data_IF_600380412137
#
_entry.id   IF_600380412137
#
_cell.length_a   1.000
_cell.length_b   1.000
_cell.length_c   1.000
_cell.angle_alpha   90.00
_cell.angle_beta   90.00
_cell.angle_gamma   90.00
#
_symmetry.space_group_name_H-M   'P 1'
#
loop_
_entity.id
_entity.type
_entity.pdbx_description
1 polymer ?
#
# COMPACT_ATOMS: atom_id res chain seq x y z
N UNK A 1 -29.63 9.87 21.52
CA UNK A 1 -28.65 10.82 21.62
C UNK A 1 -28.21 10.79 22.95
N UNK A 2 -26.89 9.77 22.97
CA UNK A 2 -26.75 9.60 24.42
C UNK A 2 -25.00 9.36 24.06
N UNK A 3 -24.08 9.62 24.78
CA UNK A 3 -22.69 9.33 24.09
C UNK A 3 -22.23 10.36 23.25
N UNK A 4 -22.32 12.19 23.16
CA UNK A 4 -21.55 12.80 22.34
C UNK A 4 -20.93 14.04 23.41
N UNK A 5 -20.10 13.37 24.66
CA UNK A 5 -19.14 14.38 25.08
C UNK A 5 -18.22 13.26 25.64
N UNK A 6 -17.46 13.52 25.47
CA UNK A 6 -15.35 14.71 24.30
C UNK A 6 -15.23 14.36 25.59
N UNK A 7 -14.25 13.33 25.55
CA UNK A 7 -13.11 13.53 26.65
C UNK A 7 -12.06 12.62 25.42
N UNK A 8 -11.15 13.63 25.21
CA UNK A 8 -10.29 12.94 24.57
C UNK A 8 -9.04 13.04 25.70
N UNK A 9 -8.31 11.54 25.38
CA UNK A 9 -7.09 11.73 26.18
C UNK A 9 -5.81 11.77 25.46
N UNK A 10 -4.80 12.78 26.30
CA UNK A 10 -3.81 12.97 25.69
C UNK A 10 -3.07 11.95 25.22
N UNK A 11 -2.13 11.23 24.15
CA UNK A 11 -1.23 10.00 24.03
C UNK A 11 -1.14 8.62 24.25
N UNK A 12 -0.57 7.67 24.44
CA UNK A 12 -0.32 6.53 25.59
C UNK A 12 -1.17 6.59 26.65
N UNK A 13 -2.11 6.93 26.96
CA UNK A 13 -2.30 7.16 28.39
C UNK A 13 -3.92 6.38 28.28
N UNK A 14 -4.20 5.69 27.15
CA UNK A 14 -5.57 5.12 26.70
C UNK A 14 -5.45 3.90 27.58
N UNK A 15 -4.94 2.97 27.85
CA UNK A 15 -4.58 1.67 28.22
C UNK A 15 -4.73 1.82 29.42
N UNK A 16 -4.64 2.78 30.22
CA UNK A 16 -5.25 3.17 32.01
C UNK A 16 -6.52 3.47 32.19
N UNK A 17 -7.15 4.31 31.19
CA UNK A 17 -7.76 4.83 31.86
C UNK A 17 -9.09 3.95 31.46
N UNK A 18 -9.17 3.09 30.80
CA UNK A 18 -9.92 1.84 29.92
C UNK A 18 -9.48 0.49 31.29
N UNK A 19 -8.75 0.32 31.94
CA UNK A 19 -8.19 -0.57 32.89
C UNK A 19 -8.94 -0.03 34.16
N UNK A 20 -8.29 0.96 34.52
CA UNK A 20 -8.55 1.66 35.90
C UNK A 20 -10.33 1.63 36.39
N UNK A 21 -10.88 1.98 34.93
CA UNK A 21 -12.82 2.27 35.32
C UNK A 21 -13.23 1.70 34.32
N UNK A 22 -13.34 0.15 34.42
CA UNK A 22 -14.11 -0.23 32.95
C UNK A 22 -16.04 -0.40 32.93
N UNK A 23 -16.16 0.06 33.86
CA UNK A 23 -17.46 0.33 34.45
C UNK A 23 -17.69 1.61 34.85
N UNK A 24 -17.19 2.79 35.22
CA UNK A 24 -17.08 4.00 35.16
C UNK A 24 -16.82 4.91 33.92
N UNK A 25 -16.82 4.32 33.23
CA UNK A 25 -16.60 4.60 31.81
C UNK A 25 -17.95 4.81 30.47
N UNK A 26 -19.14 3.69 31.65
CA UNK A 26 -20.31 3.79 30.94
C UNK A 26 -21.49 4.65 31.83
N UNK A 27 -20.63 5.64 32.78
CA UNK A 27 -21.64 6.07 33.67
C UNK A 27 -22.38 7.49 32.30
N UNK A 28 -23.50 7.78 33.00
CA UNK A 28 -24.16 8.49 32.16
C UNK A 28 -24.68 9.72 32.55
N UNK A 29 -23.95 10.99 32.12
CA UNK A 29 -24.21 11.89 32.44
C UNK A 29 -25.21 12.99 32.21
N UNK A 30 -25.88 13.39 33.43
CA UNK A 30 -27.35 13.94 33.06
C UNK A 30 -27.62 15.15 34.20
N UNK A 31 -28.30 16.25 33.79
CA UNK A 31 -28.08 17.87 34.02
C UNK A 31 -28.95 17.89 35.58
N UNK A 32 -29.54 16.83 35.71
CA UNK A 32 -30.76 16.63 37.42
C UNK A 32 -31.21 15.40 37.33
N UNK A 33 -31.25 15.02 39.14
CA UNK A 33 -31.89 14.00 39.33
C UNK A 33 -32.86 13.65 39.16
N UNK A 34 -33.68 14.41 38.74
CA UNK A 34 -35.19 13.94 38.16
C UNK A 34 -35.39 13.48 36.44
N UNK A 35 -34.20 13.29 35.89
CA UNK A 35 -34.04 12.97 34.61
C UNK A 35 -33.43 11.56 34.82
N UNK A 36 -32.59 11.20 35.62
CA UNK A 36 -31.83 9.75 36.06
C UNK A 36 -33.46 9.39 36.66
N UNK A 37 -34.33 9.35 37.72
CA UNK A 37 -35.12 8.70 38.62
C UNK A 37 -36.00 8.01 37.21
N UNK A 38 -36.80 9.38 36.82
CA UNK A 38 -38.29 9.05 35.25
C UNK A 38 -37.21 8.03 34.50
N UNK A 39 -35.73 7.99 33.91
CA UNK A 39 -35.38 6.76 32.91
C UNK A 39 -35.25 5.32 33.72
N UNK A 40 -34.86 5.62 34.95
CA UNK A 40 -34.83 4.43 35.99
C UNK A 40 -36.50 3.47 35.65
N UNK A 41 -37.08 4.63 36.47
CA UNK A 41 -38.62 4.54 36.42
C UNK A 41 -39.29 3.65 35.57
N UNK A 42 -38.90 4.02 34.01
CA UNK A 42 -39.40 3.59 32.69
C UNK A 42 -39.00 2.09 32.78
N UNK A 43 -36.80 2.69 32.45
CA UNK A 43 -36.54 1.25 32.29
C UNK A 43 -36.95 -0.30 33.39
N UNK A 44 -37.66 0.31 34.60
CA UNK A 44 -37.74 -1.09 35.58
C UNK A 44 -39.19 -1.19 35.14
N UNK A 45 -40.35 -0.15 34.94
CA UNK A 45 -41.58 -0.61 33.94
C UNK A 45 -41.29 -1.46 33.11
N UNK A 46 -40.64 -1.24 32.09
CA UNK A 46 -40.63 -1.69 30.78
C UNK A 46 -39.51 -3.20 30.94
N UNK A 47 -38.80 -3.44 32.05
CA UNK A 47 -38.63 -4.72 32.54
C UNK A 47 -37.06 -4.73 31.32
N UNK A 48 -36.38 -4.05 31.05
CA UNK A 48 -35.15 -3.82 30.55
C UNK A 48 -34.12 -4.24 31.01
N UNK A 49 -33.37 -5.29 29.94
CA UNK A 49 -32.09 -5.78 30.94
C UNK A 49 -31.15 -4.70 30.71
N UNK A 50 -30.16 -5.02 32.35
CA UNK A 50 -29.03 -4.22 32.01
C UNK A 50 -28.85 -3.04 33.49
N UNK A 51 -27.44 -2.74 33.60
CA UNK A 51 -27.27 -1.93 34.61
C UNK A 51 -26.93 -0.53 34.56
N UNK A 52 -27.32 0.32 34.66
CA UNK A 52 -27.16 1.98 34.75
C UNK A 52 -26.74 2.48 35.66
N UNK A 53 -25.54 3.26 35.19
CA UNK A 53 -25.40 4.19 36.59
C UNK A 53 -25.41 6.02 36.02
N UNK A 54 -26.11 6.84 36.30
CA UNK A 54 -26.38 7.86 36.34
C UNK A 54 -25.62 8.94 37.39
N UNK A 55 -24.79 10.16 36.67
CA UNK A 55 -24.24 11.01 37.52
C UNK A 55 -25.11 12.58 37.53
N UNK A 56 -25.53 12.65 38.11
CA UNK A 56 -26.59 14.06 38.56
C UNK A 56 -25.57 15.04 38.50
N UNK A 57 -25.50 16.23 37.73
CA UNK A 57 -24.16 17.44 38.05
C UNK A 57 -24.88 18.29 38.94
N UNK A 58 -26.54 18.88 39.07
CA UNK A 58 -26.67 19.25 40.24
C UNK A 58 -26.54 18.87 41.67
N UNK A 59 -26.34 17.57 42.05
CA UNK A 59 -26.32 16.49 42.84
C UNK A 59 -24.80 16.42 43.35
N UNK A 60 -24.11 16.47 42.29
CA UNK A 60 -22.44 15.89 42.50
C UNK A 60 -21.65 17.10 43.29
N UNK A 61 -21.56 16.23 44.61
CA UNK A 61 -20.34 17.01 45.14
C UNK A 61 -18.88 16.64 45.10
N UNK A 62 -17.94 16.80 45.15
CA UNK A 62 -16.72 16.89 44.94
C UNK A 62 -15.97 17.83 45.75
N UNK A 63 -14.77 17.12 46.84
CA UNK A 63 -13.77 18.14 47.60
C UNK A 63 -12.59 18.15 46.79
N UNK A 64 -12.22 19.18 47.30
CA UNK A 64 -11.28 19.64 46.14
C UNK A 64 -9.82 18.75 46.88
N UNK A 65 -9.42 18.30 45.86
CA UNK A 65 -8.13 17.54 46.76
C UNK A 65 -6.52 18.39 46.33
N UNK A 66 -5.68 18.34 47.24
CA UNK A 66 -4.52 18.30 47.41
C UNK A 66 -3.67 17.47 46.51
N UNK A 67 -2.86 17.48 45.26
CA UNK A 67 -2.34 17.02 44.75
C UNK A 67 -0.54 16.82 45.23
N UNK A 68 0.17 15.83 45.68
CA UNK A 68 1.53 16.27 45.68
C UNK A 68 2.40 16.45 44.10
N UNK A 69 3.02 17.78 44.85
CA UNK A 69 3.95 17.76 43.38
C UNK A 69 5.12 17.10 43.37
N UNK A 70 4.75 16.20 42.77
CA UNK A 70 6.01 15.64 42.15
C UNK A 70 6.54 15.12 41.20
N UNK A 71 7.90 15.13 40.18
CA UNK A 71 8.02 14.68 38.99
C UNK A 71 7.40 12.80 38.51
N UNK A 72 7.50 12.16 39.89
CA UNK A 72 6.97 10.80 39.63
C UNK A 72 6.01 10.57 39.32
N UNK A 73 5.00 11.18 39.82
CA UNK A 73 3.45 11.20 39.98
C UNK A 73 2.21 12.70 39.17
N UNK A 74 1.52 12.44 38.69
CA UNK A 74 0.67 12.98 38.14
C UNK A 74 -0.63 12.88 38.25
N UNK A 75 -1.58 14.04 38.70
CA UNK A 75 -3.06 13.70 38.73
C UNK A 75 -3.58 13.51 37.39
N UNK A 76 -4.49 12.25 37.70
CA UNK A 76 -5.03 12.19 36.15
C UNK A 76 -5.82 12.73 35.64
N UNK A 77 -6.70 13.81 36.51
CA UNK A 77 -7.98 14.67 35.90
C UNK A 77 -6.73 15.91 35.23
N UNK A 78 -5.64 15.96 35.02
CA UNK A 78 -4.97 16.89 34.91
C UNK A 78 -4.87 16.53 33.02
N UNK A 79 -4.36 15.28 32.92
CA UNK A 79 -4.29 14.34 31.78
C UNK A 79 -5.10 14.66 30.41
N UNK A 80 -6.80 14.50 31.40
CA UNK A 80 -7.83 14.19 30.53
C UNK A 80 -8.26 15.71 29.63
N UNK A 81 -9.03 15.81 28.42
CA UNK A 81 -8.84 16.96 27.92
C UNK A 81 -11.10 17.13 27.93
N UNK A 82 -12.01 17.69 28.42
CA UNK A 82 -13.19 17.31 28.69
C UNK A 82 -13.39 19.14 29.20
N UNK A 83 -15.00 19.28 28.82
CA UNK A 83 -15.72 20.51 28.71
C UNK A 83 -15.91 20.98 30.50
N UNK A 84 -15.54 21.83 30.33
CA UNK A 84 -15.39 22.73 32.28
C UNK A 84 -17.12 22.50 32.94
N UNK A 85 -17.93 22.39 31.65
CA UNK A 85 -19.26 21.93 32.22
C UNK A 85 -19.09 20.50 33.20
N UNK A 86 -18.42 19.83 32.96
CA UNK A 86 -18.57 18.45 33.77
C UNK A 86 -17.43 18.42 34.53
N UNK A 87 -16.45 19.45 34.94
CA UNK A 87 -15.49 19.09 36.15
C UNK A 87 -15.77 18.61 37.18
N UNK A 88 -16.94 18.83 37.82
CA UNK A 88 -17.49 18.11 38.76
C UNK A 88 -17.37 16.49 38.84
N UNK A 89 -17.83 15.71 37.53
CA UNK A 89 -18.04 14.78 36.93
C UNK A 89 -16.13 13.89 36.86
N UNK A 90 -15.38 14.56 36.28
CA UNK A 90 -14.80 14.47 36.01
C UNK A 90 -13.83 14.25 36.87
N UNK A 91 -13.85 15.09 38.29
CA UNK A 91 -13.01 14.97 39.53
C UNK A 91 -13.73 14.27 40.35
N UNK A 92 -14.91 13.97 40.48
CA UNK A 92 -15.51 12.64 40.92
C UNK A 92 -15.04 11.05 40.75
N UNK A 93 -14.65 11.15 39.42
CA UNK A 93 -14.70 9.69 38.70
C UNK A 93 -13.12 9.29 38.64
N UNK A 94 -12.31 10.54 38.17
CA UNK A 94 -10.93 10.62 38.29
C UNK A 94 -9.99 11.64 39.01
N UNK A 95 -10.67 12.26 39.65
CA UNK A 95 -9.54 12.80 41.04
C UNK A 95 -8.89 12.34 41.96
N UNK A 96 -9.65 11.14 42.30
CA UNK A 96 -8.83 9.93 43.23
C UNK A 96 -7.61 9.61 42.97
N UNK A 97 -7.37 9.60 41.69
CA UNK A 97 -6.20 8.49 40.81
C UNK A 97 -5.23 9.42 40.06
N UNK A 98 -3.52 8.97 40.80
CA UNK A 98 -2.37 9.29 40.71
C UNK A 98 -1.88 8.96 39.35
N UNK A 99 -1.57 9.12 38.26
CA UNK A 99 -0.45 7.90 37.88
C UNK A 99 0.86 8.40 37.65
N UNK A 100 1.15 7.31 38.50
CA UNK A 100 2.88 6.93 38.83
C UNK A 100 3.67 6.19 37.78
N UNK A 101 5.24 6.44 38.10
CA UNK A 101 6.09 6.02 36.83
C UNK A 101 6.51 4.19 36.72
N UNK A 102 6.66 4.15 38.60
CA UNK A 102 6.29 3.07 38.71
C UNK A 102 5.78 2.68 39.96
N UNK A 103 5.41 0.75 39.52
CA UNK A 103 4.79 0.29 41.26
C UNK A 103 5.52 0.61 42.19
N UNK A 104 6.73 0.76 42.49
CA UNK A 104 7.53 0.89 43.87
C UNK A 104 6.99 2.27 44.19
N UNK A 105 6.81 3.18 43.24
CA UNK A 105 6.56 5.01 43.52
C UNK A 105 4.74 4.88 43.89
N UNK A 106 4.02 4.04 42.61
CA UNK A 106 2.50 3.93 43.33
C UNK A 106 2.29 3.24 44.89
N UNK A 107 3.11 2.52 45.31
CA UNK A 107 2.94 1.64 46.57
C UNK A 107 3.05 2.81 47.36
N UNK A 108 4.28 3.40 47.53
CA UNK A 108 4.81 4.59 48.36
C UNK A 108 3.81 5.57 48.36
N UNK A 109 3.03 6.71 47.24
CA UNK A 109 2.21 7.27 46.87
C UNK A 109 0.83 6.78 47.88
N UNK A 110 0.55 5.70 47.58
CA UNK A 110 -0.71 5.44 47.94
C UNK A 110 -0.73 4.80 49.20
N UNK A 111 0.10 4.81 49.80
CA UNK A 111 0.55 4.65 51.26
C UNK A 111 0.76 6.34 52.35
N UNK A 112 0.99 7.15 51.47
CA UNK A 112 1.28 8.44 52.03
C UNK A 112 0.36 9.15 51.65
N UNK A 113 -0.60 9.57 50.80
CA UNK A 113 -1.09 10.29 50.13
C UNK A 113 -2.98 9.62 49.97
N UNK A 114 -3.59 8.77 50.87
CA UNK A 114 -4.63 8.19 50.31
C UNK A 114 -5.52 8.27 49.16
N UNK A 115 -4.58 8.00 48.22
CA UNK A 115 -4.98 7.99 46.16
C UNK A 115 -4.85 7.17 45.95
N UNK A 116 -5.34 6.51 45.17
CA UNK A 116 -5.33 5.25 44.51
C UNK A 116 -4.30 5.74 43.40
N UNK A 117 -3.36 4.61 42.84
CA UNK A 117 -2.33 5.15 41.99
C UNK A 117 -2.20 3.95 41.17
N UNK A 118 -1.61 4.44 39.62
CA UNK A 118 -2.01 3.94 38.67
C UNK A 118 -0.32 3.91 37.77
N UNK A 119 0.05 2.30 36.76
CA UNK A 119 1.45 2.62 36.41
C UNK A 119 1.25 3.11 34.83
N UNK A 120 1.90 3.22 34.20
CA UNK A 120 1.66 3.57 32.58
C UNK A 120 1.38 2.38 32.23
N UNK A 121 1.96 0.91 32.29
CA UNK A 121 2.07 -0.59 32.16
C UNK A 121 0.27 -1.13 32.71
N UNK A 122 -0.29 0.10 33.14
CA UNK A 122 -2.01 -0.42 33.79
C UNK A 122 -1.94 -1.45 34.97
N UNK A 123 -0.65 -1.43 36.09
CA UNK A 123 -0.63 -2.04 37.61
C UNK A 123 -1.51 -1.21 38.23
N UNK A 124 -2.11 -1.57 39.14
CA UNK A 124 -2.74 -0.51 40.04
C UNK A 124 -2.37 -0.95 41.64
N UNK A 125 -2.33 0.23 41.95
CA UNK A 125 -2.50 0.24 43.90
C UNK A 125 -3.92 1.10 44.13
N UNK A 126 -4.27 0.48 44.92
CA UNK A 126 -6.01 0.91 45.84
C UNK A 126 -4.95 1.65 47.17
N UNK A 127 -5.08 2.70 47.37
CA UNK A 127 -5.28 3.33 48.75
C UNK A 127 -5.68 2.80 50.09
N UNK A 128 -6.35 1.31 49.82
CA UNK A 128 -6.74 0.38 50.79
C UNK A 128 -5.81 -0.69 50.48
N UNK A 129 -4.64 -0.51 50.05
CA UNK A 129 -3.93 -1.69 49.98
C UNK A 129 -3.67 -2.96 48.70
N UNK A 130 -4.49 -2.91 47.92
CA UNK A 130 -5.18 -4.18 47.04
C UNK A 130 -3.94 -3.78 46.06
N UNK A 131 -3.27 -4.69 45.45
CA UNK A 131 -2.42 -4.16 44.39
C UNK A 131 -3.12 -5.00 43.18
N UNK A 132 -3.23 -4.78 41.78
CA UNK A 132 -4.02 -4.89 40.73
C UNK A 132 -2.97 -5.11 39.50
N UNK A 133 -2.89 -6.01 38.67
CA UNK A 133 -1.72 -6.13 37.60
C UNK A 133 -1.89 -7.24 36.87
N UNK A 134 -1.06 -7.33 35.60
CA UNK A 134 -1.48 -8.48 34.75
C UNK A 134 -1.06 -7.71 33.15
N UNK A 135 -1.10 -9.09 32.15
CA UNK A 135 -0.84 -8.52 30.86
C UNK A 135 -2.30 -7.78 30.37
N UNK A 136 -2.54 -7.05 29.80
CA UNK A 136 -3.48 -6.24 29.27
C UNK A 136 -3.36 -6.43 28.07
N UNK A 137 -4.11 -6.95 26.85
CA UNK A 137 -4.05 -7.13 25.22
C UNK A 137 -5.02 -5.25 24.81
N UNK A 138 -3.56 -4.90 24.23
CA UNK A 138 -4.61 -3.24 23.63
C UNK A 138 -5.26 -3.81 22.80
N UNK A 139 -5.42 -4.49 22.14
CA UNK A 139 -6.38 -4.52 21.12
C UNK A 139 -7.68 -4.55 21.63
N UNK A 140 -7.90 -5.03 22.95
CA UNK A 140 -9.06 -4.85 23.61
C UNK A 140 -9.72 -4.10 24.14
N UNK A 141 -8.77 -2.58 24.04
CA UNK A 141 -9.12 -1.21 24.48
C UNK A 141 -9.98 -0.72 24.44
N UNK A 142 -11.30 -0.45 25.07
CA UNK A 142 -12.54 -0.12 24.74
C UNK A 142 -11.99 1.88 24.31
N UNK A 143 -11.34 2.18 24.59
CA UNK A 143 -11.25 3.36 24.06
C UNK A 143 -10.29 3.76 23.35
N UNK A 144 -9.13 2.73 22.59
CA UNK A 144 -8.82 2.52 21.57
C UNK A 144 -9.36 2.11 20.51
N UNK A 145 -10.72 1.61 21.12
CA UNK A 145 -11.68 1.10 19.86
C UNK A 145 -12.64 2.22 19.28
N UNK A 146 -12.85 2.92 20.27
CA UNK A 146 -13.07 4.48 20.07
C UNK A 146 -12.92 5.27 19.47
N UNK A 147 -11.69 5.66 19.52
CA UNK A 147 -10.60 6.28 18.58
C UNK A 147 -10.86 6.09 17.38
N UNK A 148 -10.52 4.88 17.38
CA UNK A 148 -10.32 4.18 15.74
C UNK A 148 -11.57 4.56 15.15
N UNK A 149 -12.89 3.91 16.00
CA UNK A 149 -14.75 4.64 15.36
C UNK A 149 -14.28 5.61 14.85
N UNK A 150 -13.98 7.04 15.73
CA UNK A 150 -14.06 8.23 15.32
C UNK A 150 -13.01 8.66 14.03
N UNK A 151 -11.73 8.25 14.41
CA UNK A 151 -11.46 8.77 12.88
C UNK A 151 -11.72 7.70 11.81
N UNK A 152 -12.18 6.23 11.52
CA UNK A 152 -12.80 6.11 10.68
C UNK A 152 -14.34 7.04 10.51
N UNK A 153 -14.95 7.39 11.36
CA UNK A 153 -15.92 7.64 10.75
C UNK A 153 -15.87 9.31 9.82
N UNK A 154 -14.84 10.52 10.69
CA UNK A 154 -14.05 11.07 9.77
C UNK A 154 -13.65 10.78 8.42
N UNK A 155 -12.87 9.66 8.36
CA UNK A 155 -12.90 9.56 6.99
C UNK A 155 -13.66 8.99 6.57
N UNK A 156 -14.96 8.69 6.68
CA UNK A 156 -15.85 8.01 5.82
C UNK A 156 -16.85 9.29 5.37
N UNK A 157 -16.99 10.27 6.55
CA UNK A 157 -17.55 11.92 5.94
C UNK A 157 -16.80 12.36 4.65
N UNK A 158 -14.85 12.16 5.24
CA UNK A 158 -14.43 12.98 3.43
C UNK A 158 -14.36 12.20 2.55
N UNK A 159 -14.43 10.80 2.48
CA UNK A 159 -14.47 9.92 1.17
C UNK A 159 -15.82 10.24 0.83
N UNK A 160 -16.85 10.36 1.37
CA UNK A 160 -18.40 10.73 1.09
C UNK A 160 -18.22 12.19 0.32
N UNK A 161 -17.69 12.92 0.73
CA UNK A 161 -17.60 14.37 0.10
C UNK A 161 -16.76 14.17 -1.13
N UNK A 162 -15.47 13.34 -1.11
CA UNK A 162 -14.63 13.65 -2.30
C UNK A 162 -15.31 12.79 -3.40
N UNK A 163 -16.60 11.55 -2.99
CA UNK A 163 -17.42 10.93 -3.70
C UNK A 163 -18.22 11.73 -4.69
N UNK A 164 -18.70 12.41 -4.02
CA UNK A 164 -20.11 13.28 -4.30
C UNK A 164 -19.56 14.97 -5.48
N UNK A 165 -18.10 14.96 -5.11
CA UNK A 165 -17.81 15.92 -5.61
C UNK A 165 -17.40 15.37 -6.88
N UNK A 166 -16.40 14.06 -7.31
CA UNK A 166 -15.84 13.21 -8.52
C UNK A 166 -17.39 13.05 -9.13
N UNK A 167 -18.98 12.85 -8.61
CA UNK A 167 -19.96 12.17 -8.97
C UNK A 167 -20.39 13.43 -9.84
N UNK A 168 -20.13 14.56 -9.09
CA UNK A 168 -20.78 15.82 -10.01
C UNK A 168 -20.19 16.48 -11.19
N UNK A 169 -18.60 15.81 -11.29
CA UNK A 169 -17.56 16.41 -11.82
C UNK A 169 -18.00 15.43 -13.41
N UNK A 170 -18.47 14.14 -12.99
CA UNK A 170 -18.67 13.07 -14.31
C UNK A 170 -19.62 13.66 -14.54
N UNK A 171 -20.60 13.72 -14.01
CA UNK A 171 -22.20 14.73 -14.36
C UNK A 171 -21.95 15.31 -15.90
N UNK A 172 -20.82 16.72 -15.26
CA UNK A 172 -20.63 17.56 -16.09
C UNK A 172 -20.25 16.79 -17.66
N UNK A 173 -18.76 16.51 -17.13
CA UNK A 173 -18.16 15.73 -18.25
C UNK A 173 -19.44 14.61 -19.45
N UNK A 174 -19.81 13.99 -18.59
CA UNK A 174 -21.06 13.17 -19.72
C UNK A 174 -22.27 14.31 -20.25
N UNK A 175 -22.51 15.52 -19.99
CA UNK A 175 -23.38 16.81 -20.32
C UNK A 175 -22.47 17.44 -21.57
N UNK A 176 -20.57 17.84 -21.64
CA UNK A 176 -19.92 17.97 -22.41
C UNK A 176 -19.90 16.91 -23.59
N UNK A 177 -19.85 15.86 -23.48
CA UNK A 177 -19.70 14.71 -24.31
C UNK A 177 -21.02 14.40 -25.31
N UNK A 178 -22.25 14.59 -24.47
CA UNK A 178 -23.23 14.75 -25.60
C UNK A 178 -23.29 16.26 -26.40
N UNK A 179 -22.79 16.82 -25.60
CA UNK A 179 -23.00 18.43 -26.74
C UNK A 179 -22.00 18.24 -27.92
N UNK A 180 -20.68 17.45 -27.81
CA UNK A 180 -19.85 17.76 -28.82
C UNK A 180 -19.97 16.06 -29.88
N UNK A 181 -20.72 15.12 -29.43
CA UNK A 181 -21.92 14.30 -29.96
C UNK A 181 -22.51 14.96 -31.21
N UNK A 182 -23.41 15.33 -30.50
CA UNK A 182 -24.47 16.32 -31.19
C UNK A 182 -23.86 17.30 -32.14
N UNK A 183 -22.72 18.06 -31.95
CA UNK A 183 -21.93 19.12 -32.94
C UNK A 183 -21.33 18.12 -33.75
N UNK A 184 -20.79 17.29 -33.39
CA UNK A 184 -20.19 16.05 -34.51
C UNK A 184 -21.02 15.62 -35.35
N UNK A 185 -22.27 15.12 -35.13
CA UNK A 185 -23.20 14.99 -35.82
C UNK A 185 -24.12 15.78 -37.11
N UNK A 186 -23.67 17.04 -36.37
CA UNK A 186 -23.83 18.42 -37.26
C UNK A 186 -23.31 18.85 -38.15
N UNK A 187 -21.73 18.52 -37.97
CA UNK A 187 -20.66 18.99 -39.07
C UNK A 187 -20.52 17.78 -39.60
N UNK A 188 -21.16 16.25 -39.35
CA UNK A 188 -20.86 14.90 -40.17
C UNK A 188 -22.31 15.20 -41.27
N UNK A 189 -23.14 15.40 -41.28
CA UNK A 189 -24.68 15.70 -41.73
C UNK A 189 -24.02 17.26 -43.12
N UNK A 190 -23.19 17.99 -42.66
CA UNK A 190 -23.23 19.17 -43.24
C UNK A 190 -21.98 18.83 -44.40
N UNK A 191 -21.15 17.93 -43.89
CA UNK A 191 -19.90 17.01 -44.78
C UNK A 191 -20.54 17.19 -45.91
N UNK A 192 -21.38 15.67 -45.21
CA UNK A 192 -22.40 14.58 -46.19
C UNK A 192 -22.95 15.41 -47.24
N UNK A 193 -23.50 16.94 -47.00
CA UNK A 193 -24.46 17.43 -47.91
C UNK A 193 -23.33 17.96 -49.15
N UNK A 194 -21.97 18.60 -48.38
CA UNK A 194 -21.18 19.36 -49.33
C UNK A 194 -20.81 18.63 -50.44
N UNK A 195 -20.11 16.84 -49.61
CA UNK A 195 -19.62 16.07 -50.92
C UNK A 195 -20.69 15.89 -51.89
N UNK A 196 -22.03 15.39 -51.25
CA UNK A 196 -23.05 15.57 -52.65
C UNK A 196 -23.16 16.57 -53.16
N UNK A 197 -23.22 17.66 -53.05
CA UNK A 197 -22.56 18.83 -54.21
C UNK A 197 -21.29 19.09 -54.70
N UNK A 198 -20.57 18.39 -54.15
CA UNK A 198 -18.82 18.88 -54.79
C UNK A 198 -19.15 17.18 -55.92
N UNK A 199 -19.94 16.33 -55.87
CA UNK A 199 -19.60 14.92 -56.70
C UNK A 199 -20.58 15.56 -57.74
N UNK A 200 -21.79 16.47 -57.43
CA UNK A 200 -22.25 16.84 -58.33
C UNK A 200 -22.18 17.49 -59.47
N UNK A 201 -21.21 18.88 -59.30
CA UNK A 201 -20.50 19.58 -59.44
C UNK A 201 -19.15 19.20 -60.65
N UNK A 202 -18.76 17.99 -59.61
CA UNK A 202 -17.56 17.68 -60.85
C UNK A 202 -18.13 16.81 -61.53
N UNK A 203 -19.47 16.29 -61.55
CA UNK A 203 -20.34 15.49 -62.83
C UNK A 203 -20.96 16.40 -64.13
N UNK A 204 -20.99 17.31 -63.67
CA UNK A 204 -21.70 18.53 -64.14
C UNK A 204 -20.35 18.61 -64.86
N UNK A 205 -18.91 19.75 -65.04
CA UNK A 205 -18.10 19.71 -64.86
C UNK A 205 -17.12 18.86 -65.75
N UNK A 206 -17.30 17.54 -65.32
CA UNK A 206 -17.68 16.44 -66.53
C UNK A 206 -17.99 16.22 -68.12
N UNK A 207 -19.00 16.60 -67.90
CA UNK A 207 -20.10 16.61 -69.09
C UNK A 207 -19.68 18.03 -69.91
N UNK A 208 -19.80 19.26 -69.03
CA UNK A 208 -19.35 20.33 -69.82
C UNK A 208 -17.98 20.48 -70.68
N UNK A 209 -17.06 19.70 -69.80
CA UNK A 209 -15.72 19.70 -70.70
C UNK A 209 -16.05 18.52 -71.77
N UNK A 210 -16.95 17.48 -71.81
CA UNK A 210 -17.40 16.43 -72.70
C UNK A 210 -17.66 17.60 -73.93
N UNK A 211 -18.73 18.09 -73.93
CA UNK A 211 -19.28 19.31 -74.34
C UNK A 211 -18.24 19.93 -75.24
N UNK A 212 -17.77 20.77 -74.29
CA UNK A 212 -16.36 21.60 -75.17
C UNK A 212 -15.77 21.09 -76.08
N UNK A 213 -15.15 19.93 -75.74
CA UNK A 213 -14.27 19.10 -76.58
C UNK A 213 -15.23 18.95 -78.17
N UNK A 214 -15.85 18.59 -78.12
CA UNK A 214 -17.13 17.76 -79.23
C UNK A 214 -16.74 19.34 -80.08
N UNK A 215 -17.46 20.33 -79.46
CA UNK A 215 -17.87 21.98 -79.67
C UNK A 215 -16.13 22.18 -80.74
N UNK A 216 -15.22 22.04 -79.80
CA UNK A 216 -13.55 22.24 -80.15
C UNK A 216 -13.32 21.68 -81.40
N UNK A 217 -13.69 20.18 -81.89
CA UNK A 217 -13.07 19.31 -82.36
C UNK A 217 -14.42 19.74 -83.89
N UNK A 218 -15.29 20.31 -83.56
CA UNK A 218 -16.65 20.98 -84.65
C UNK A 218 -15.96 21.88 -85.14
N UNK A 219 -15.35 22.85 -84.53
CA UNK A 219 -14.78 24.32 -84.57
C UNK A 219 -13.18 24.27 -85.29
N UNK A 220 -12.42 23.07 -85.09
CA UNK A 220 -11.39 22.69 -85.70
C UNK A 220 -11.02 23.11 -87.08
N UNK A 221 -9.97 23.15 -87.46
CA UNK A 221 -9.71 24.02 -89.04
C UNK A 221 -10.24 22.84 -90.18
N UNK A 222 -11.54 23.62 -90.55
CA UNK A 222 -12.09 23.09 -91.57
C UNK A 222 -11.32 23.29 -92.76
N UNK A 223 -10.58 22.49 -92.57
CA UNK A 223 -9.54 22.19 -93.90
C UNK A 223 -10.29 22.45 -95.39
N UNK A 224 -11.43 21.88 -95.08
CA UNK A 224 -12.23 21.72 -96.64
C UNK A 224 -12.87 23.31 -96.87
N UNK A 225 -13.08 24.06 -96.24
CA UNK A 225 -13.35 25.45 -96.15
C UNK A 225 -12.22 26.28 -97.11
N UNK A 226 -10.89 25.91 -96.25
CA UNK A 226 -9.73 26.87 -97.18
C UNK A 226 -9.38 25.75 -97.99
N UNK A 227 -9.99 24.88 -98.43
CA UNK A 227 -9.54 24.54 -99.68
C UNK A 227 -10.42 24.58 -100.76
N UNK A 228 -12.00 25.05 -100.36
CA UNK A 228 -12.75 25.40 -101.06
C UNK A 228 -12.74 26.85 -101.84
N UNK A 229 -12.34 27.68 -100.42
CA UNK A 229 -12.25 29.11 -100.98
C UNK A 229 -10.65 29.06 -101.99
N UNK A 230 -9.73 28.33 -101.94
CA UNK A 230 -8.36 28.30 -102.70
C UNK A 230 -9.05 28.16 -103.93
N UNK A 231 -9.82 26.87 -104.21
CA UNK A 231 -10.37 26.18 -105.37
C UNK A 231 -11.05 27.41 -105.88
N UNK A 232 -12.50 28.11 -105.46
CA UNK A 232 -13.38 29.06 -105.57
C UNK A 232 -12.24 30.25 -106.04
N UNK A 233 -11.19 31.06 -105.65
CA UNK A 233 -10.32 32.08 -105.87
C UNK A 233 -9.52 31.69 -107.59
N UNK A 234 -9.47 30.21 -107.04
CA UNK A 234 -8.59 30.08 -108.89
C UNK A 234 -10.18 30.03 -109.48
N UNK A 235 -10.51 29.28 -109.43
CA UNK A 235 -11.93 29.07 -110.59
C UNK A 235 -12.40 30.96 -110.77
N UNK A 236 -12.48 31.64 -110.04
CA UNK A 236 -12.49 33.12 -110.29
C UNK A 236 -11.79 33.57 -110.85
N UNK A 237 -10.37 33.43 -110.78
CA UNK A 237 -8.99 33.61 -111.53
C UNK A 237 -9.31 33.58 -113.27
N UNK A 238 -9.54 32.29 -113.40
CA UNK A 238 -9.78 31.81 -114.44
C UNK A 238 -10.98 32.18 -115.47
N UNK A 239 -12.19 32.11 -114.62
CA UNK A 239 -13.32 33.06 -115.18
C UNK A 239 -13.11 34.39 -116.18
N UNK A 240 -12.25 35.62 -114.76
CA UNK A 240 -11.97 36.40 -115.48
C UNK A 240 -10.63 36.56 -116.68
N UNK A 241 -9.76 35.73 -116.59
CA UNK A 241 -9.00 35.54 -117.83
C UNK A 241 -9.69 35.09 -119.01
N UNK A 242 -10.47 34.18 -119.21
CA UNK A 242 -11.84 34.05 -119.86
C UNK A 242 -12.44 34.75 -120.39
N UNK A 243 -12.96 35.24 -119.36
CA UNK A 243 -13.44 37.11 -119.83
C UNK A 243 -12.49 38.12 -121.13
N UNK A 244 -11.53 38.45 -119.52
CA UNK A 244 -10.46 39.29 -120.67
C UNK A 244 -10.00 38.86 -122.37
N UNK A 245 -10.07 37.35 -122.45
CA UNK A 245 -9.45 37.03 -123.58
C UNK A 245 -10.99 37.31 -124.66
N UNK A 246 -12.41 37.44 -124.45
CA UNK A 246 -13.40 37.27 -125.05
C UNK A 246 -13.70 38.66 -125.91
N UNK A 247 -12.52 38.36 -126.87
CA UNK A 247 -13.25 40.04 -128.13
C UNK A 247 -11.84 40.30 -128.29
N UNK A 248 -10.75 39.72 -128.07
CA UNK A 248 -9.48 40.06 -128.49
C UNK A 248 -9.14 39.06 -129.79
N UNK A 249 -7.99 39.86 -130.59
CA UNK A 249 -8.07 39.18 -131.74
C UNK A 249 -6.56 38.32 -131.54
N UNK A 250 -6.69 37.05 -132.17
CA UNK A 250 -5.72 35.92 -131.82
C UNK A 250 -4.50 36.51 -132.80
N UNK A 251 -3.66 37.17 -131.91
CA UNK A 251 -2.13 37.36 -132.91
C UNK A 251 -1.46 36.40 -132.76
N UNK A 252 -1.13 36.03 -133.09
CA UNK A 252 -0.08 34.75 -133.47
C UNK A 252 1.65 35.02 -132.89
N UNK A 253 2.15 36.35 -132.83
CA UNK A 253 2.89 36.81 -132.03
C UNK A 253 2.95 38.28 -131.44
N UNK A 254 3.78 38.15 -130.09
CA UNK A 254 3.46 39.10 -128.75
C UNK A 254 4.21 40.51 -129.34
N UNK A 255 3.06 41.73 -129.09
CA UNK A 255 4.54 43.48 -129.99
C UNK A 255 5.51 43.51 -128.58
N UNK A 256 6.11 44.13 -129.33
CA UNK A 256 7.57 44.53 -128.27
C UNK A 256 7.14 45.06 -127.15
N UNK A 257 6.14 46.26 -126.85
CA UNK A 257 5.34 46.31 -125.69
C UNK A 257 4.86 45.79 -124.73
N UNK A 258 4.10 44.72 -124.98
CA UNK A 258 3.51 43.47 -124.16
C UNK A 258 5.01 42.46 -123.83
N UNK A 259 5.84 42.28 -125.09
CA UNK A 259 6.88 41.19 -124.24
C UNK A 259 7.61 42.10 -123.07
N UNK A 260 7.99 42.88 -123.28
CA UNK A 260 8.63 44.05 -122.51
C UNK A 260 7.95 43.78 -121.15
N UNK A 261 6.62 44.14 -120.82
CA UNK A 261 5.42 43.77 -119.70
C UNK A 261 5.47 42.31 -119.22
N UNK A 262 5.18 41.70 -120.32
CA UNK A 262 4.99 39.91 -120.19
C UNK A 262 7.05 39.99 -118.88
N UNK A 263 7.88 40.12 -119.55
CA UNK A 263 9.11 40.25 -118.94
C UNK A 263 8.99 40.69 -117.49
N UNK A 264 8.80 41.61 -117.32
CA UNK A 264 8.68 42.37 -116.14
C UNK A 264 7.67 41.87 -115.27
N UNK A 265 6.27 41.47 -115.26
CA UNK A 265 5.13 40.27 -114.37
C UNK A 265 6.15 39.12 -114.53
N UNK A 266 6.81 38.43 -115.19
CA UNK A 266 7.80 37.51 -114.82
C UNK A 266 8.45 37.49 -113.92
N UNK A 267 9.35 38.77 -113.79
CA UNK A 267 10.29 38.37 -112.58
C UNK A 267 9.84 38.92 -111.48
N UNK A 268 8.72 39.54 -111.39
CA UNK A 268 7.58 39.92 -110.46
C UNK A 268 6.82 38.47 -109.97
N UNK A 269 6.43 37.75 -110.72
CA UNK A 269 5.64 36.59 -110.61
C UNK A 269 6.88 35.77 -109.62
N UNK A 270 8.31 35.97 -110.06
CA UNK A 270 9.75 34.91 -109.68
C UNK A 270 9.87 35.51 -108.10
N UNK A 271 9.93 36.87 -108.01
CA UNK A 271 9.90 38.13 -106.97
C UNK A 271 9.03 37.30 -105.90
N UNK A 272 7.48 37.33 -106.51
CA UNK A 272 6.31 37.16 -105.22
C UNK A 272 6.33 35.52 -104.81
N UNK A 273 6.20 34.53 -105.71
CA UNK A 273 7.02 32.75 -105.90
C UNK A 273 8.02 32.87 -104.90
N UNK A 274 8.98 33.52 -104.75
CA UNK A 274 10.27 33.77 -103.93
C UNK A 274 10.01 33.78 -102.43
N UNK A 275 9.07 35.08 -102.10
CA UNK A 275 8.33 35.22 -101.13
C UNK A 275 7.15 34.34 -100.50
N UNK A 276 6.58 34.13 -101.53
CA UNK A 276 5.38 33.33 -101.19
C UNK A 276 6.06 31.90 -100.55
N UNK A 277 6.85 31.66 -101.09
CA UNK A 277 7.85 30.19 -100.90
C UNK A 277 8.64 29.99 -99.56
N UNK A 278 9.29 31.51 -98.97
CA UNK A 278 9.76 31.76 -97.85
C UNK A 278 8.64 31.65 -96.40
N UNK A 279 7.65 32.59 -96.77
CA UNK A 279 6.03 32.44 -95.98
C UNK A 279 5.79 31.35 -96.12
N UNK A 280 5.66 30.00 -96.93
CA UNK A 280 5.38 29.00 -97.09
C UNK A 280 6.23 28.29 -95.96
N UNK A 281 7.48 28.30 -96.13
CA UNK A 281 8.61 27.33 -95.28
C UNK A 281 8.49 28.36 -93.52
N UNK A 282 8.65 29.09 -93.66
CA UNK A 282 8.07 29.81 -92.03
C UNK A 282 6.54 29.05 -91.63
N UNK A 283 5.89 29.01 -92.10
CA UNK A 283 4.40 28.61 -91.65
C UNK A 283 4.60 27.20 -91.17
N UNK A 284 5.01 26.37 -92.11
CA UNK A 284 5.64 25.17 -91.88
C UNK A 284 6.10 24.76 -91.07
N UNK A 285 7.10 25.59 -90.35
CA UNK A 285 8.20 25.57 -89.43
C UNK A 285 7.33 25.46 -88.09
N UNK A 286 6.45 26.92 -87.96
CA UNK A 286 5.40 27.41 -86.96
C UNK A 286 4.67 26.10 -86.51
N UNK A 287 4.27 25.53 -87.34
CA UNK A 287 3.16 24.83 -87.25
C UNK A 287 3.43 23.44 -87.18
N UNK A 288 4.81 23.11 -87.32
CA UNK A 288 6.08 21.89 -86.53
C UNK A 288 5.85 22.39 -85.33
N UNK A 289 6.20 23.35 -84.79
CA UNK A 289 6.76 23.67 -83.33
C UNK A 289 5.72 23.90 -82.59
N UNK A 290 4.23 24.29 -83.44
CA UNK A 290 2.60 24.60 -82.33
C UNK A 290 2.37 22.42 -82.27
N UNK A 291 2.62 22.42 -83.25
CA UNK A 291 2.63 20.76 -83.01
C UNK A 291 3.46 19.90 -82.02
N UNK A 292 4.24 20.23 -82.31
CA UNK A 292 5.34 19.84 -80.96
C UNK A 292 4.72 20.20 -79.66
N UNK A 293 4.67 21.29 -79.45
CA UNK A 293 3.86 22.06 -78.21
C UNK A 293 2.77 21.05 -77.53
N UNK A 294 1.86 21.12 -79.05
CA UNK A 294 0.38 20.63 -78.20
C UNK A 294 0.57 19.60 -77.96
N UNK A 295 1.67 18.22 -78.70
CA UNK A 295 1.37 17.20 -78.43
C UNK A 295 2.68 16.95 -77.04
N UNK A 296 3.51 17.97 -76.95
CA UNK A 296 3.88 18.08 -75.35
C UNK A 296 2.65 18.00 -74.64
N UNK A 297 1.83 19.02 -74.33
CA UNK A 297 0.75 19.09 -73.57
C UNK A 297 -0.16 18.66 -73.35
N UNK A 298 -0.86 17.65 -74.74
CA UNK A 298 -1.40 16.65 -74.30
C UNK A 298 -0.95 15.10 -73.97
N UNK A 299 -0.27 15.12 -74.98
CA UNK A 299 0.09 13.84 -74.25
C UNK A 299 0.99 13.30 -72.97
N UNK A 300 1.71 14.47 -72.58
CA UNK A 300 2.39 14.57 -71.33
C UNK A 300 2.13 15.39 -70.30
N UNK A 301 1.43 16.42 -70.39
CA UNK A 301 1.26 17.15 -69.26
C UNK A 301 -0.02 16.94 -68.64
N UNK A 302 -1.01 17.03 -69.42
CA UNK A 302 -2.16 16.89 -69.19
C UNK A 302 -2.54 15.45 -68.71
N UNK A 303 -1.65 14.26 -69.45
CA UNK A 303 -2.57 13.21 -68.89
C UNK A 303 -1.35 13.03 -67.05
N UNK A 304 -0.35 13.68 -67.16
CA UNK A 304 0.52 13.67 -65.58
C UNK A 304 -0.44 14.48 -64.41
N UNK A 305 -1.10 15.07 -65.11
CA UNK A 305 -2.25 15.83 -64.34
C UNK A 305 -3.45 15.54 -63.76
N UNK A 306 -3.78 14.23 -65.04
CA UNK A 306 -4.74 13.86 -64.86
C UNK A 306 -4.42 12.49 -64.20
N UNK A 307 -3.25 11.55 -64.14
CA UNK A 307 -2.69 11.11 -63.12
C UNK A 307 -2.83 11.33 -61.66
N UNK A 308 -2.25 12.48 -61.41
CA UNK A 308 -2.09 13.00 -60.16
C UNK A 308 -3.34 13.38 -60.09
N UNK A 309 -4.02 13.51 -60.11
CA UNK A 309 -5.50 14.01 -59.78
C UNK A 309 -6.19 12.58 -59.37
N UNK A 310 -5.87 11.51 -59.94
CA UNK A 310 -6.34 10.29 -60.19
C UNK A 310 -5.83 9.73 -58.69
N UNK A 311 -4.66 9.50 -58.53
CA UNK A 311 -3.68 9.47 -57.08
C UNK A 311 -4.53 9.91 -56.33
N UNK A 312 -4.34 11.40 -56.45
CA UNK A 312 -5.13 12.13 -55.22
C UNK A 312 -6.52 11.81 -54.62
N UNK A 313 -6.99 11.07 -55.22
CA UNK A 313 -8.74 11.09 -55.41
C UNK A 313 -8.73 9.37 -54.72
N UNK A 314 -7.83 8.63 -54.91
CA UNK A 314 -7.95 6.96 -54.46
C UNK A 314 -6.90 6.88 -52.97
N UNK A 315 -5.91 8.13 -53.06
CA UNK A 315 -5.64 7.95 -51.52
C UNK A 315 -6.44 8.94 -50.34
N UNK A 316 -7.97 9.58 -50.43
CA UNK A 316 -8.16 10.43 -49.74
C UNK A 316 -9.33 9.43 -49.05
N UNK A 317 -9.64 8.78 -49.57
CA UNK A 317 -11.37 8.03 -49.13
C UNK A 317 -11.23 6.74 -48.91
N UNK A 318 -10.58 5.99 -50.12
CA UNK A 318 -10.70 4.20 -49.69
C UNK A 318 -9.54 3.76 -48.71
N UNK A 319 -8.36 4.52 -48.86
CA UNK A 319 -7.74 4.43 -47.95
C UNK A 319 -7.12 4.60 -46.30
N UNK A 320 -8.30 5.82 -46.33
CA UNK A 320 -8.43 6.44 -45.22
C UNK A 320 -9.17 5.77 -44.42
N UNK A 321 -10.89 5.30 -45.39
CA UNK A 321 -11.53 4.10 -44.78
C UNK A 321 -11.27 3.03 -44.35
N UNK A 322 -10.44 2.52 -45.36
CA UNK A 322 -9.65 1.39 -44.84
C UNK A 322 -9.18 0.98 -43.45
N UNK A 323 -8.52 2.24 -43.25
CA UNK A 323 -7.87 2.22 -42.53
C UNK A 323 -8.54 2.43 -41.13
N UNK A 324 -9.73 3.10 -41.06
CA UNK A 324 -10.55 3.41 -40.21
C UNK A 324 -11.83 2.00 -39.91
N UNK A 325 -11.83 1.24 -41.18
CA UNK A 325 -12.37 -0.11 -40.60
C UNK A 325 -11.81 -0.96 -40.06
N UNK A 326 -10.52 -0.93 -40.46
CA UNK A 326 -9.26 -1.62 -39.60
C UNK A 326 -9.17 -1.56 -38.24
N UNK A 327 -9.17 -0.15 -37.97
CA UNK A 327 -8.64 0.27 -36.86
C UNK A 327 -10.23 0.30 -35.67
N UNK A 328 -11.22 0.14 -36.72
CA UNK A 328 -12.66 -0.19 -35.82
C UNK A 328 -13.18 -2.07 -35.37
N UNK A 329 -12.29 -2.31 -36.21
CA UNK A 329 -12.12 -3.86 -36.48
C UNK A 329 -11.43 -4.10 -35.01
N UNK A 330 -10.59 -4.19 -35.00
CA UNK A 330 -9.08 -4.05 -33.99
C UNK A 330 -9.75 -3.80 -32.75
N UNK A 331 -10.60 -2.33 -32.44
CA UNK A 331 -10.90 -1.74 -31.86
C UNK A 331 -12.07 -2.88 -31.10
N UNK A 332 -12.69 -3.25 -31.67
CA UNK A 332 -14.27 -4.13 -31.26
C UNK A 332 -13.50 -5.59 -31.04
N UNK A 333 -12.49 -5.84 -31.79
CA UNK A 333 -11.85 -7.08 -30.87
C UNK A 333 -10.84 -6.85 -30.05
N UNK A 334 -10.55 -5.49 -29.67
CA UNK A 334 -9.75 -5.39 -28.32
C UNK A 334 -11.42 -5.58 -27.50
N UNK A 335 -12.35 -4.66 -27.75
CA UNK A 335 -13.62 -4.57 -26.88
C UNK A 335 -14.23 -6.22 -26.34
N UNK A 336 -14.29 -6.81 -27.12
CA UNK A 336 -14.46 -8.33 -27.23
C UNK A 336 -13.66 -9.29 -25.99
N UNK A 337 -12.26 -9.17 -26.87
CA UNK A 337 -10.89 -9.59 -25.90
C UNK A 337 -11.48 -8.97 -24.13
N UNK A 338 -11.74 -7.90 -23.68
CA UNK A 338 -11.88 -7.10 -22.75
C UNK A 338 -12.81 -8.27 -21.92
N UNK A 339 -14.06 -7.72 -22.67
CA UNK A 339 -15.45 -8.57 -22.19
C UNK A 339 -15.07 -9.82 -21.62
N UNK A 340 -14.63 -10.84 -22.72
CA UNK A 340 -14.50 -11.94 -22.35
C UNK A 340 -13.14 -11.76 -21.12
N UNK A 341 -11.83 -11.29 -21.23
CA UNK A 341 -11.55 -11.35 -19.99
C UNK A 341 -12.10 -11.05 -18.63
N UNK A 342 -12.79 -9.83 -19.01
CA UNK A 342 -14.16 -9.38 -17.69
C UNK A 342 -14.62 -10.51 -17.02
N UNK A 343 -15.43 -11.59 -18.03
CA UNK A 343 -16.42 -12.19 -17.55
C UNK A 343 -15.40 -13.89 -16.90
N UNK A 344 -14.25 -13.77 -17.87
CA UNK A 344 -13.04 -14.76 -17.11
C UNK A 344 -12.80 -14.51 -15.81
N UNK A 345 -11.89 -13.11 -15.36
CA UNK A 345 -12.36 -12.93 -13.88
C UNK A 345 -13.54 -12.91 -13.15
N UNK A 346 -14.62 -12.81 -13.55
CA UNK A 346 -15.31 -12.55 -12.67
C UNK A 346 -15.84 -14.10 -12.51
N UNK A 347 -15.41 -14.98 -13.97
CA UNK A 347 -15.75 -16.05 -13.00
C UNK A 347 -14.76 -17.42 -12.28
N UNK A 348 -13.84 -16.70 -11.90
CA UNK A 348 -12.60 -16.87 -11.60
C UNK A 348 -13.18 -16.04 -10.31
N UNK A 349 -13.24 -14.84 -9.81
CA UNK A 349 -13.66 -14.34 -8.64
C UNK A 349 -15.02 -15.34 -8.13
N UNK A 350 -15.48 -15.79 -8.96
CA UNK A 350 -16.85 -16.23 -8.67
C UNK A 350 -16.34 -17.80 -7.75
N UNK A 351 -15.18 -18.44 -8.51
CA UNK A 351 -14.90 -19.33 -7.83
C UNK A 351 -13.53 -19.41 -6.88
N UNK A 352 -13.31 -18.07 -6.90
CA UNK A 352 -12.88 -18.06 -5.51
C UNK A 352 -13.37 -17.93 -4.02
N UNK A 353 -14.90 -17.29 -4.44
CA UNK A 353 -15.75 -16.97 -3.35
C UNK A 353 -16.34 -18.48 -2.34
N UNK A 354 -16.14 -19.34 -3.25
CA UNK A 354 -16.10 -20.82 -2.21
C UNK A 354 -15.12 -21.21 -1.52
N UNK A 355 -14.04 -20.86 -2.17
CA UNK A 355 -12.75 -21.43 -1.46
C UNK A 355 -12.90 -20.10 -0.32
N UNK A 356 -12.42 -18.89 -0.58
CA UNK A 356 -12.76 -17.79 0.73
C UNK A 356 -13.80 -18.37 1.69
N UNK A 357 -15.08 -18.43 1.54
CA UNK A 357 -16.12 -19.17 2.56
C UNK A 357 -15.64 -20.74 3.10
N UNK A 358 -14.77 -21.75 2.25
CA UNK A 358 -14.29 -22.58 2.81
C UNK A 358 -12.96 -22.61 3.57
N UNK A 359 -12.17 -21.53 3.22
CA UNK A 359 -11.31 -21.29 4.42
C UNK A 359 -11.73 -20.75 5.48
N UNK A 360 -12.64 -19.63 5.62
CA UNK A 360 -12.96 -18.91 6.64
C UNK A 360 -13.90 -19.92 7.83
N UNK A 361 -14.40 -20.96 7.28
CA UNK A 361 -14.96 -21.96 8.00
C UNK A 361 -14.21 -23.46 8.45
N UNK A 362 -13.09 -23.20 8.12
CA UNK A 362 -12.17 -24.41 7.76
C UNK A 362 -11.30 -23.55 9.28
N UNK A 363 -10.93 -22.55 8.71
CA UNK A 363 -9.90 -21.82 9.78
C UNK A 363 -10.60 -21.66 11.11
N UNK A 364 -11.83 -21.27 11.16
CA UNK A 364 -12.61 -21.42 12.71
C UNK A 364 -12.89 -22.44 13.06
N UNK A 365 -13.13 -24.01 12.62
CA UNK A 365 -13.16 -25.36 13.02
C UNK A 365 -12.15 -25.81 13.91
N UNK A 366 -10.82 -25.52 12.76
CA UNK A 366 -9.42 -25.67 13.22
C UNK A 366 -8.97 -25.13 14.50
N UNK A 367 -9.30 -23.45 14.36
CA UNK A 367 -9.01 -22.84 15.96
C UNK A 367 -9.71 -23.09 16.95
N UNK A 368 -10.86 -23.66 16.66
CA UNK A 368 -11.32 -23.74 18.19
C UNK A 368 -11.10 -25.51 18.32
N UNK A 369 -10.99 -26.06 17.63
CA UNK A 369 -9.49 -26.94 18.04
C UNK A 369 -8.20 -27.15 18.83
N UNK A 370 -7.68 -26.44 18.09
CA UNK A 370 -6.58 -25.86 18.28
C UNK A 370 -6.48 -24.84 19.84
N UNK A 371 -7.51 -24.20 19.66
CA UNK A 371 -7.78 -23.59 21.17
C UNK A 371 -8.23 -24.26 22.58
N UNK A 372 -8.82 -25.51 22.04
CA UNK A 372 -9.25 -26.79 23.33
C UNK A 372 -8.20 -27.29 23.29
N UNK A 373 -7.02 -28.04 22.41
CA UNK A 373 -5.80 -28.52 22.60
C UNK A 373 -4.73 -27.46 22.88
N UNK A 374 -4.69 -26.19 22.88
CA UNK A 374 -3.82 -25.54 23.70
C UNK A 374 -4.11 -25.02 25.18
N UNK A 375 -5.62 -25.16 25.79
CA UNK A 375 -6.32 -24.86 26.69
C UNK A 375 -5.66 -25.93 27.66
N UNK A 376 -5.63 -27.62 27.06
CA UNK A 376 -5.39 -28.62 27.41
C UNK A 376 -4.31 -28.86 28.14
N UNK A 377 -3.45 -28.27 27.16
CA UNK A 377 -1.84 -28.53 27.20
C UNK A 377 -1.07 -27.80 28.48
N UNK A 378 -1.96 -26.28 28.08
CA UNK A 378 -1.16 -24.96 29.44
C UNK A 378 -2.09 -25.98 30.88
N UNK A 379 -2.82 -26.67 30.95
CA UNK A 379 -4.03 -27.24 32.04
C UNK A 379 -2.69 -28.20 32.22
N UNK A 380 -2.32 -29.15 31.47
CA UNK A 380 -1.56 -30.41 31.97
C UNK A 380 -0.02 -29.67 32.52
N UNK A 381 0.28 -29.05 31.64
CA UNK A 381 1.84 -27.80 32.26
C UNK A 381 1.66 -27.58 33.62
N UNK A 382 0.69 -26.73 34.24
CA UNK A 382 0.08 -26.24 35.10
C UNK A 382 0.33 -27.31 36.13
N UNK A 383 -0.76 -28.35 36.07
CA UNK A 383 -0.66 -29.70 37.22
C UNK A 383 0.57 -29.94 37.07
N UNK A 384 1.91 -30.27 36.05
CA UNK A 384 3.08 -30.80 36.02
C UNK A 384 3.79 -29.52 36.58
N UNK A 385 4.02 -28.06 36.54
CA UNK A 385 4.19 -27.01 37.52
C UNK A 385 3.74 -27.19 38.67
N UNK A 386 3.11 -27.70 39.36
CA UNK A 386 2.43 -27.98 40.41
C UNK A 386 3.17 -28.93 41.29
N UNK A 387 2.99 -30.33 40.62
CA UNK A 387 3.56 -31.04 41.05
C UNK A 387 5.29 -30.94 41.24
N UNK A 388 5.61 -30.03 40.50
CA UNK A 388 7.42 -30.28 40.04
C UNK A 388 7.36 -29.19 41.41
N UNK A 389 6.68 -28.12 42.20
CA UNK A 389 6.91 -26.88 42.71
C UNK A 389 6.60 -28.01 44.02
N UNK A 390 5.74 -29.04 44.41
CA UNK A 390 5.89 -29.41 45.72
C UNK A 390 7.11 -30.71 46.38
N UNK A 391 7.57 -31.20 45.35
CA UNK A 391 8.67 -31.79 44.77
C UNK A 391 10.12 -31.05 45.55
N UNK A 392 10.12 -30.35 44.97
CA UNK A 392 11.05 -28.86 45.29
C UNK A 392 10.75 -28.44 46.89
N UNK A 393 9.98 -28.49 47.23
CA UNK A 393 9.40 -28.17 48.73
C UNK A 393 10.10 -29.53 49.30
N UNK A 394 9.73 -30.84 49.53
CA UNK A 394 10.43 -31.47 50.31
C UNK A 394 12.02 -32.00 49.91
N UNK A 395 12.52 -32.05 48.45
CA UNK A 395 14.06 -31.72 48.50
C UNK A 395 14.48 -30.80 49.16
N UNK A 396 13.91 -29.53 49.37
CA UNK A 396 14.86 -28.53 50.69
C UNK A 396 14.37 -29.07 51.65
N UNK A 397 13.33 -29.45 52.11
CA UNK A 397 13.51 -30.01 53.80
C UNK A 397 14.47 -31.35 54.41
N UNK A 398 14.72 -32.37 53.18
CA UNK A 398 15.60 -33.33 52.99
C UNK A 398 17.07 -33.01 53.22
N UNK A 399 17.05 -31.67 52.38
CA UNK A 399 18.81 -30.87 52.26
C UNK A 399 18.58 -30.56 53.97
N UNK A 400 17.98 -29.50 54.40
CA UNK A 400 18.13 -28.83 55.75
C UNK A 400 18.44 -30.12 56.78
N UNK A 401 18.07 -31.32 56.68
CA UNK A 401 17.90 -32.31 57.58
C UNK A 401 19.24 -33.22 57.36
N UNK A 402 19.62 -33.15 56.20
CA UNK A 402 21.14 -33.54 55.90
C UNK A 402 22.07 -32.70 56.35
N UNK A 403 21.87 -31.51 56.43
CA UNK A 403 22.87 -30.45 56.67
C UNK A 403 23.01 -30.46 58.56
N UNK A 404 21.98 -30.51 59.24
CA UNK A 404 21.85 -30.66 60.49
C UNK A 404 23.00 -32.35 60.79
N UNK A 405 22.49 -33.26 60.14
CA UNK A 405 23.49 -34.53 60.62
C UNK A 405 24.88 -34.42 60.45
N UNK A 406 25.03 -33.60 59.51
CA UNK A 406 26.82 -33.19 58.89
C UNK A 406 27.35 -32.24 60.29
N UNK A 407 26.95 -31.42 60.78
CA UNK A 407 27.12 -30.60 62.07
C UNK A 407 27.25 -31.50 63.25
N UNK A 408 26.15 -32.65 63.43
CA UNK A 408 26.17 -33.75 64.79
C UNK A 408 27.74 -34.24 64.27
N UNK A 409 28.08 -34.52 63.08
CA UNK A 409 29.27 -35.35 62.59
C UNK A 409 30.02 -34.84 62.98
N UNK A 410 30.06 -33.79 62.45
CA UNK A 410 31.70 -32.68 62.69
C UNK A 410 32.04 -32.51 64.10
N UNK A 411 30.86 -32.59 64.92
CA UNK A 411 30.94 -32.45 66.29
C UNK A 411 31.96 -33.73 66.53
N UNK A 412 31.32 -35.23 66.53
CA UNK A 412 31.54 -36.08 66.78
C UNK A 412 33.45 -36.40 66.32
N UNK A 413 33.61 -36.26 65.00
CA UNK A 413 34.73 -36.20 64.20
C UNK A 413 35.87 -35.30 65.56
N UNK A 414 35.59 -33.97 65.74
CA UNK A 414 36.34 -33.22 66.44
C UNK A 414 36.57 -33.71 67.69
N UNK A 415 35.67 -34.38 68.56
CA UNK A 415 35.88 -35.10 69.82
C UNK A 415 36.63 -36.06 69.94
N UNK A 416 36.76 -36.79 69.21
CA UNK A 416 37.51 -38.16 68.58
C UNK A 416 39.05 -37.83 68.05
N UNK A 417 38.93 -36.88 67.63
CA UNK A 417 40.30 -35.71 67.39
C UNK A 417 41.08 -35.73 68.53
N UNK A 418 40.26 -35.20 69.42
CA UNK A 418 40.86 -34.48 70.61
C UNK A 418 41.25 -35.38 71.81
N UNK A 419 40.31 -36.63 71.53
CA UNK A 419 40.93 -38.34 72.33
C UNK A 419 41.97 -38.60 71.70
N UNK A 420 41.88 -39.03 70.70
CA UNK A 420 43.58 -39.51 69.80
C UNK A 420 44.34 -38.45 70.19
N UNK A 421 44.40 -37.33 70.15
CA UNK A 421 45.15 -36.61 71.07
C UNK A 421 45.99 -36.74 72.18
N UNK A 422 44.68 -36.88 73.11
CA UNK A 422 45.15 -37.10 74.42
C UNK A 422 45.69 -38.72 74.37
N UNK A 423 45.32 -39.75 73.62
CA UNK A 423 46.00 -41.17 73.82
C UNK A 423 47.37 -40.88 73.15
N UNK A 424 47.91 -40.08 71.98
CA UNK A 424 49.19 -40.39 71.78
C UNK A 424 50.08 -39.80 72.86
N UNK A 425 49.28 -38.14 73.18
CA UNK A 425 50.23 -37.67 74.66
C UNK A 425 50.46 -38.76 75.76
N UNK A 426 49.69 -39.12 75.87
CA UNK A 426 49.80 -40.42 76.90
C UNK A 426 50.24 -42.05 76.95
N UNK A 427 50.75 -42.10 75.46
CA UNK A 427 51.18 -43.14 74.93
C UNK A 427 52.86 -42.74 74.50
N UNK A 428 52.90 -41.04 74.59
CA UNK A 428 54.11 -40.68 74.47
C UNK A 428 55.16 -40.84 76.02
N UNK A 429 54.25 -40.08 77.08
CA UNK A 429 54.64 -40.47 78.30
C UNK A 429 54.63 -41.59 78.82
N UNK A 430 54.42 -42.66 78.20
CA UNK A 430 54.43 -44.61 78.42
C UNK A 430 55.72 -44.61 77.98
N UNK A 431 56.20 -44.00 76.31
CA UNK A 431 57.56 -44.22 76.27
C UNK A 431 59.00 -43.61 76.88
N UNK A 432 58.75 -42.58 77.20
CA UNK A 432 59.41 -41.05 77.55
C UNK A 432 59.84 -41.81 79.66
N UNK A 433 58.91 -42.82 80.41
CA UNK A 433 58.91 -43.77 81.49
C UNK A 433 60.23 -44.55 81.28
N UNK A 434 60.91 -45.16 79.51
CA UNK A 434 61.44 -45.86 79.63
C UNK A 434 60.72 -47.83 79.08
N UNK A 435 61.43 -48.76 79.22
CA UNK A 435 61.19 -49.86 78.88
C UNK A 435 60.89 -50.58 80.13
N UNK A 436 59.51 -50.84 80.45
CA UNK A 436 59.28 -51.95 81.43
C UNK A 436 59.91 -53.49 81.65
N UNK A 437 60.23 -53.92 83.00
CA UNK A 437 60.83 -55.35 82.93
C UNK A 437 59.73 -56.29 82.45
N UNK A 438 60.48 -57.71 81.49
CA UNK A 438 59.65 -58.44 81.33
C UNK A 438 58.59 -59.07 82.35
N UNK A 439 58.73 -58.94 83.64
CA UNK A 439 58.12 -59.35 84.49
C UNK A 439 56.71 -58.75 85.13
N UNK A 440 57.07 -57.00 84.64
CA UNK A 440 56.02 -56.45 84.90
C UNK A 440 54.59 -56.83 84.08
N UNK A 441 54.65 -57.48 82.91
CA UNK A 441 53.52 -58.15 81.78
C UNK A 441 53.17 -58.87 82.53
N UNK A 442 53.50 -59.86 83.04
CA UNK A 442 52.82 -60.86 83.58
C UNK A 442 51.76 -60.75 84.98
N UNK A 443 52.61 -59.82 85.71
CA UNK A 443 52.38 -59.64 87.02
C UNK A 443 50.70 -59.00 87.34
N UNK A 444 50.85 -58.23 86.28
CA UNK A 444 49.87 -57.06 86.48
C UNK A 444 48.73 -56.70 86.05
N UNK A 445 48.45 -57.96 84.49
CA UNK A 445 47.61 -57.95 83.43
C UNK A 445 46.12 -58.24 83.79
N UNK A 446 45.76 -59.00 85.16
CA UNK A 446 44.53 -59.42 85.33
C UNK A 446 43.65 -58.24 86.44
N UNK A 447 44.37 -56.98 86.81
CA UNK A 447 44.39 -56.34 87.41
C UNK A 447 43.45 -55.08 86.69
N UNK A 448 42.23 -54.92 86.81
CA UNK A 448 41.69 -53.67 86.81
C UNK A 448 42.11 -52.38 87.01
N UNK A 449 41.93 -51.38 86.09
CA UNK A 449 42.27 -50.16 86.37
C UNK A 449 42.35 -49.75 87.76
N UNK A 450 41.22 -49.66 88.36
CA UNK A 450 41.01 -48.98 90.02
C UNK A 450 42.31 -49.91 90.74
N UNK A 451 41.99 -51.04 90.50
CA UNK A 451 42.98 -51.99 91.69
C UNK A 451 44.22 -52.00 90.96
N UNK A 452 44.83 -51.64 89.70
CA UNK A 452 46.39 -50.55 89.75
C UNK A 452 46.19 -49.36 89.99
N UNK A 453 45.22 -48.52 90.32
CA UNK A 453 45.97 -47.19 91.00
C UNK A 453 46.14 -47.61 92.64
N UNK A 454 45.38 -48.36 92.90
CA UNK A 454 45.21 -48.73 94.63
C UNK A 454 46.38 -49.35 95.13
N UNK A 455 47.20 -49.95 94.01
CA UNK A 455 48.72 -50.55 93.99
C UNK A 455 49.77 -49.65 93.78
N UNK A 456 49.32 -48.61 92.76
CA UNK A 456 50.02 -47.28 92.31
C UNK A 456 50.69 -46.43 94.13
N UNK A 457 48.99 -46.04 94.28
CA UNK A 457 48.96 -45.29 95.84
C UNK A 457 49.51 -46.30 97.03
N UNK A 458 49.57 -47.72 97.16
CA UNK A 458 50.42 -48.33 97.72
C UNK A 458 51.84 -48.18 97.93
N UNK A 459 52.52 -48.39 96.36
CA UNK A 459 53.80 -48.63 96.40
C UNK A 459 54.34 -47.10 96.05
N UNK A 460 53.86 -46.12 95.99
CA UNK A 460 53.76 -44.73 96.24
C UNK A 460 54.33 -44.00 97.81
N UNK A 461 53.44 -44.75 98.63
CA UNK A 461 53.42 -44.94 99.86
C UNK A 461 54.41 -45.63 100.40
N UNK A 462 55.06 -46.75 100.06
CA UNK A 462 56.32 -47.39 100.31
C UNK A 462 57.51 -46.90 100.01
N UNK A 463 57.56 -45.81 98.98
CA UNK A 463 58.61 -44.81 98.09
C UNK A 463 58.83 -44.18 99.36
N UNK A 464 57.68 -43.59 99.74
CA UNK A 464 58.01 -42.27 100.60
C UNK A 464 58.62 -42.81 101.91
N UNK A 465 58.21 -43.64 102.48
CA UNK A 465 59.13 -44.51 103.50
C UNK A 465 60.31 -44.94 103.45
N UNK A 466 60.82 -44.97 102.10
CA UNK A 466 62.29 -45.75 101.61
C UNK A 466 63.23 -44.67 101.47
N UNK A 467 62.75 -43.60 100.94
CA UNK A 467 63.32 -42.20 100.77
C UNK A 467 64.61 -41.63 101.34
N UNK A 468 63.87 -42.09 102.75
CA UNK A 468 64.69 -41.48 103.90
C UNK A 468 66.09 -42.38 104.79
N UNK A 469 66.57 -42.92 103.47
CA UNK A 469 67.85 -44.37 103.99
C UNK A 469 68.81 -43.94 103.14
N UNK A 470 69.78 -43.33 103.00
CA UNK A 470 71.50 -43.30 102.64
C UNK A 470 72.05 -44.58 102.02
N UNK A 471 71.89 -44.79 100.69
CA UNK A 471 72.55 -46.18 100.04
C UNK A 471 74.27 -45.92 100.28
N UNK A 472 74.37 -47.18 100.86
CA UNK A 472 75.57 -47.96 100.66
C UNK A 472 75.66 -48.99 99.53
N UNK A 473 77.03 -49.23 98.90
CA UNK A 473 76.82 -50.58 97.92
C UNK A 473 77.28 -51.68 98.46
N UNK A 474 76.95 -52.64 98.15
CA UNK A 474 77.21 -54.06 98.82
C UNK A 474 78.72 -54.69 97.48
N UNK A 475 79.59 -55.26 97.83
CA UNK A 475 80.53 -56.09 97.43
C UNK A 475 80.39 -57.59 97.69
N UNK A 476 80.88 -58.61 96.69
CA UNK A 476 80.81 -59.99 97.04
C UNK A 476 79.83 -60.72 97.26
N UNK A 477 79.41 -61.52 96.45
CA UNK A 477 79.97 -62.70 95.56
C UNK A 477 79.11 -63.65 94.86
#
# INVERSE_FOLDING_TARGET
MVFAYGVAIKGKTYTYGAVHFPRRLFYHIVNDDLISTKILSEMNRSKMPGEVTFMPLNRLEVRDQRYPESPDALPMVSNLQYEKKFDKVFKHVFGKTLICRSIEVATQFSRTQDLDCVTLEGDQVSRRGAITGGYYDTRKSRLELQSSIVELRERLTSQEQQYEELRDKLQKVEVEITSMMSDMQKIETKNRKNKNIYEKMRSDMRIMKGESNVIEKALGPKRNVQSLLSNLEAMKGSARSLEDELGTDLLSQLSVQDQREVDRLNDEIKGLNLQNKKALNERIKLEGDKNKKENVLSGNLMRKREQMIQELSDISVEDRRQKLDNSSMELQTAETAIDSNKARMEGIYAAFVPFGYSITVVSDERMVILKVRLRALIGNNRASRWTSKNGKAKEKEYCDKIGDDAKVLEKMTNKQSLLLKKKEECMRKIRELGSLPSDAFEKYTHLSLKQLFKKLDQCNAELKSTATSTRKPWTSS
#
